data_IF_074164769539
#
_entry.id   IF_074164769539
#
_cell.length_a   1.000
_cell.length_b   1.000
_cell.length_c   1.000
_cell.angle_alpha   90.00
_cell.angle_beta   90.00
_cell.angle_gamma   90.00
#
_symmetry.space_group_name_H-M   'P 1'
#
loop_
_entity.id
_entity.type
_entity.pdbx_description
1 polymer ?
#
# COMPACT_ATOMS: atom_id res chain seq x y z
N UNK A 1 -59.52 -83.59 45.15
CA UNK A 1 -58.36 -83.16 46.05
C UNK A 1 -58.52 -81.60 45.54
N UNK A 2 -58.53 -80.54 45.83
CA UNK A 2 -59.56 -80.32 46.89
C UNK A 2 -58.78 -78.65 47.26
N UNK A 3 -59.17 -77.14 46.23
CA UNK A 3 -58.58 -75.97 46.34
C UNK A 3 -58.88 -75.98 47.75
N UNK A 4 -59.71 -76.32 48.81
CA UNK A 4 -59.81 -76.16 49.97
C UNK A 4 -58.61 -76.35 51.27
N UNK A 5 -57.46 -77.15 50.87
CA UNK A 5 -56.33 -77.54 51.61
C UNK A 5 -55.54 -76.56 51.55
N UNK A 6 -55.32 -76.24 50.28
CA UNK A 6 -54.44 -75.14 49.93
C UNK A 6 -54.87 -73.90 50.64
N UNK A 7 -55.63 -73.59 50.87
CA UNK A 7 -56.12 -72.41 51.59
C UNK A 7 -55.80 -72.53 53.04
N UNK A 8 -55.94 -73.79 53.63
CA UNK A 8 -55.74 -74.13 54.84
C UNK A 8 -54.09 -73.86 55.36
N UNK A 9 -53.31 -74.57 54.40
CA UNK A 9 -52.16 -74.44 54.66
C UNK A 9 -51.01 -73.05 54.70
N UNK A 10 -51.88 -72.19 53.87
CA UNK A 10 -51.39 -70.75 53.06
C UNK A 10 -51.79 -69.75 54.17
N UNK A 11 -53.04 -69.51 54.68
CA UNK A 11 -54.18 -68.80 55.01
C UNK A 11 -53.07 -68.29 57.00
N UNK A 12 -52.94 -69.60 57.49
CA UNK A 12 -52.20 -68.75 58.99
C UNK A 12 -51.15 -68.39 58.65
N UNK A 13 -50.13 -68.69 57.96
CA UNK A 13 -48.71 -68.48 57.75
C UNK A 13 -48.97 -66.75 57.12
N UNK A 14 -49.71 -66.95 56.24
CA UNK A 14 -49.94 -65.18 55.64
C UNK A 14 -50.20 -64.33 57.05
N UNK A 15 -51.17 -65.03 57.77
CA UNK A 15 -51.84 -64.25 58.78
C UNK A 15 -50.83 -64.24 59.94
N UNK A 16 -50.22 -64.70 59.85
CA UNK A 16 -48.82 -64.47 61.10
C UNK A 16 -47.35 -63.30 60.59
N UNK A 17 -47.58 -63.81 59.28
CA UNK A 17 -46.67 -63.12 58.55
C UNK A 17 -47.12 -61.32 58.62
N UNK A 18 -48.54 -61.35 58.15
CA UNK A 18 -49.08 -59.87 57.86
C UNK A 18 -49.84 -59.44 59.82
N UNK A 19 -50.07 -60.31 60.61
CA UNK A 19 -49.95 -59.86 62.52
C UNK A 19 -49.13 -59.57 63.05
N UNK A 20 -47.78 -59.93 62.41
CA UNK A 20 -46.39 -59.80 63.33
C UNK A 20 -45.75 -58.52 63.33
N UNK A 21 -46.16 -57.70 62.43
CA UNK A 21 -45.44 -55.89 62.40
C UNK A 21 -44.08 -56.60 61.35
N UNK A 22 -44.22 -57.64 60.58
CA UNK A 22 -43.10 -57.58 59.89
C UNK A 22 -43.16 -57.33 58.63
N UNK A 23 -44.69 -57.49 58.03
CA UNK A 23 -44.99 -57.21 56.54
C UNK A 23 -44.84 -55.23 56.67
N UNK A 24 -45.09 -54.34 57.43
CA UNK A 24 -45.34 -53.35 58.15
C UNK A 24 -43.58 -52.53 57.77
N UNK A 25 -43.07 -53.20 58.27
CA UNK A 25 -41.28 -52.98 58.56
C UNK A 25 -40.69 -53.32 57.29
N UNK A 26 -40.85 -53.85 56.39
CA UNK A 26 -40.50 -54.06 55.21
C UNK A 26 -40.79 -53.25 54.53
N UNK A 27 -42.11 -52.98 54.29
CA UNK A 27 -43.16 -51.96 53.60
C UNK A 27 -42.53 -50.83 53.78
N UNK A 28 -42.25 -50.31 54.89
CA UNK A 28 -41.33 -48.96 55.86
C UNK A 28 -40.03 -49.02 54.94
N UNK A 29 -39.34 -49.66 55.06
CA UNK A 29 -38.07 -50.45 54.85
C UNK A 29 -37.53 -49.82 53.20
N UNK A 30 -38.79 -50.75 52.44
CA UNK A 30 -38.54 -50.31 51.11
C UNK A 30 -39.12 -49.11 50.72
N UNK A 31 -39.88 -48.29 51.30
CA UNK A 31 -40.14 -46.90 51.12
C UNK A 31 -39.37 -45.92 51.59
N UNK A 32 -38.78 -45.97 52.55
CA UNK A 32 -37.47 -45.08 53.46
C UNK A 32 -36.24 -45.71 52.20
N UNK A 33 -36.06 -46.63 51.16
CA UNK A 33 -34.96 -46.61 50.45
C UNK A 33 -35.82 -46.35 49.02
N UNK A 34 -37.08 -46.27 48.60
CA UNK A 34 -37.07 -45.81 47.75
C UNK A 34 -37.12 -43.63 47.93
N UNK A 35 -37.75 -43.36 49.09
CA UNK A 35 -37.36 -42.17 49.05
C UNK A 35 -35.89 -42.13 49.08
N UNK A 36 -34.52 -42.72 49.48
CA UNK A 36 -33.73 -42.07 49.60
C UNK A 36 -33.18 -42.73 48.14
N UNK A 37 -33.26 -42.99 47.29
CA UNK A 37 -33.12 -43.51 46.02
C UNK A 37 -33.41 -41.99 45.11
N UNK A 38 -34.86 -41.68 45.47
CA UNK A 38 -35.70 -40.56 44.68
C UNK A 38 -34.43 -39.06 45.14
N UNK A 39 -34.00 -39.12 46.28
CA UNK A 39 -33.44 -37.88 46.98
C UNK A 39 -32.00 -38.08 46.14
N UNK A 40 -31.18 -39.29 45.68
CA UNK A 40 -29.87 -38.95 45.36
C UNK A 40 -30.11 -38.73 43.75
N UNK A 41 -31.34 -39.05 43.61
CA UNK A 41 -31.59 -38.97 41.72
C UNK A 41 -31.94 -37.18 41.41
N UNK A 42 -32.74 -36.99 42.35
CA UNK A 42 -33.06 -35.47 42.31
C UNK A 42 -31.91 -34.52 42.53
N UNK A 43 -30.96 -34.85 43.46
CA UNK A 43 -29.88 -34.45 43.84
C UNK A 43 -28.75 -34.71 42.19
N UNK A 44 -28.45 -35.21 41.66
CA UNK A 44 -28.18 -35.66 40.22
C UNK A 44 -28.66 -34.97 39.54
N UNK A 45 -29.84 -35.00 39.18
CA UNK A 45 -30.29 -33.82 38.57
C UNK A 45 -29.70 -32.70 38.35
N UNK A 46 -29.94 -31.78 39.73
CA UNK A 46 -30.03 -30.94 40.21
C UNK A 46 -27.84 -30.00 39.92
N UNK A 47 -27.25 -31.02 40.17
CA UNK A 47 -25.84 -31.31 39.75
C UNK A 47 -25.65 -31.26 38.43
N UNK A 48 -26.41 -31.92 37.80
CA UNK A 48 -26.75 -31.82 36.14
C UNK A 48 -26.94 -30.40 35.64
N UNK A 49 -27.78 -29.90 35.98
CA UNK A 49 -28.30 -29.17 35.26
C UNK A 49 -27.72 -28.07 35.76
N UNK A 50 -27.16 -27.52 36.52
CA UNK A 50 -26.19 -26.55 37.25
C UNK A 50 -24.89 -26.35 36.21
N UNK A 51 -24.36 -27.74 36.05
CA UNK A 51 -22.85 -28.16 35.16
C UNK A 51 -23.71 -27.69 33.73
N UNK A 52 -24.89 -28.17 32.92
CA UNK A 52 -24.99 -27.58 32.01
C UNK A 52 -25.40 -26.29 31.70
N UNK A 53 -25.71 -25.64 32.72
CA UNK A 53 -25.75 -24.10 32.21
C UNK A 53 -24.36 -23.21 32.55
N UNK A 54 -23.47 -24.09 33.39
CA UNK A 54 -22.09 -23.27 33.60
C UNK A 54 -21.75 -23.92 31.84
N UNK A 55 -21.85 -25.16 31.39
CA UNK A 55 -21.02 -24.97 30.23
C UNK A 55 -21.92 -24.30 28.70
N UNK A 56 -23.05 -24.22 29.38
CA UNK A 56 -23.97 -23.09 27.93
C UNK A 56 -23.40 -21.77 28.19
N UNK A 57 -23.19 -21.18 29.27
CA UNK A 57 -22.22 -20.00 29.29
C UNK A 57 -21.11 -19.79 28.84
N UNK A 58 -19.94 -21.23 29.22
CA UNK A 58 -18.61 -21.13 28.71
C UNK A 58 -18.53 -21.32 26.76
N UNK A 59 -19.70 -22.10 26.67
CA UNK A 59 -20.04 -21.98 24.84
C UNK A 59 -20.55 -20.96 24.48
N UNK A 60 -20.81 -19.94 25.21
CA UNK A 60 -21.26 -18.65 24.55
C UNK A 60 -20.42 -17.38 24.70
N UNK A 61 -19.77 -17.59 25.75
CA UNK A 61 -18.03 -16.90 25.98
C UNK A 61 -17.24 -17.39 24.85
N UNK A 62 -16.80 -18.05 24.49
CA UNK A 62 -15.84 -18.96 23.46
C UNK A 62 -16.53 -18.62 21.91
N UNK A 63 -18.09 -18.77 21.81
CA UNK A 63 -18.41 -18.10 20.88
C UNK A 63 -17.95 -16.70 20.86
N UNK A 64 -18.24 -15.74 21.44
CA UNK A 64 -17.82 -14.42 21.78
C UNK A 64 -16.43 -13.81 20.87
N UNK A 65 -15.50 -14.66 22.05
CA UNK A 65 -13.84 -14.46 21.63
C UNK A 65 -13.53 -15.49 20.29
N UNK A 66 -14.37 -15.96 19.77
CA UNK A 66 -14.17 -16.93 18.35
C UNK A 66 -14.49 -15.67 17.27
N UNK A 67 -15.42 -14.68 17.38
CA UNK A 67 -16.22 -14.14 16.88
C UNK A 67 -15.47 -12.75 16.82
N UNK A 68 -14.97 -12.01 18.01
CA UNK A 68 -13.59 -11.15 18.41
C UNK A 68 -12.17 -11.18 17.38
N UNK A 69 -11.85 -12.53 17.40
CA UNK A 69 -10.80 -13.13 17.12
C UNK A 69 -11.61 -13.23 15.31
N UNK A 70 -12.20 -13.59 14.89
CA UNK A 70 -12.55 -13.53 13.29
C UNK A 70 -12.03 -11.85 13.27
N UNK A 71 -13.18 -11.15 13.66
CA UNK A 71 -13.00 -9.69 12.99
C UNK A 71 -11.38 -9.32 13.12
N UNK A 72 -10.60 -9.53 14.13
CA UNK A 72 -9.83 -8.70 14.11
C UNK A 72 -8.70 -9.71 13.15
N UNK A 73 -8.70 -10.45 12.69
CA UNK A 73 -7.67 -11.42 11.90
C UNK A 73 -8.31 -10.43 10.69
N UNK A 74 -9.85 -10.55 10.14
CA UNK A 74 -9.95 -9.66 8.73
C UNK A 74 -9.79 -8.25 9.00
N UNK A 75 -9.56 -7.68 10.06
CA UNK A 75 -9.05 -6.20 10.06
C UNK A 75 -7.07 -6.43 9.54
N UNK A 76 -6.48 -7.50 10.09
CA UNK A 76 -5.21 -7.42 10.05
C UNK A 76 -4.97 -7.69 8.67
N UNK A 77 -5.99 -9.11 8.25
CA UNK A 77 -5.93 -9.22 6.45
C UNK A 77 -5.95 -7.42 5.62
N UNK A 78 -7.16 -6.93 6.06
CA UNK A 78 -7.48 -5.76 5.32
C UNK A 78 -5.97 -4.58 5.62
N UNK A 79 -5.42 -4.77 6.87
CA UNK A 79 -4.02 -3.55 6.87
C UNK A 79 -3.15 -4.56 6.17
N UNK A 80 -2.68 -5.31 5.93
CA UNK A 80 -1.77 -6.50 5.13
C UNK A 80 -1.93 -5.87 3.83
N UNK A 81 -3.03 -5.99 3.03
CA UNK A 81 -3.31 -5.77 1.94
C UNK A 81 -3.08 -4.50 1.27
N UNK A 82 -3.84 -3.40 2.51
CA UNK A 82 -2.96 -2.03 2.19
C UNK A 82 -1.55 -2.19 2.56
N UNK A 83 -0.76 -2.49 3.16
CA UNK A 83 0.49 -2.54 2.87
C UNK A 83 1.17 -2.82 1.88
N UNK A 84 0.57 -4.36 1.25
CA UNK A 84 0.87 -4.32 0.03
C UNK A 84 0.75 -3.34 -1.19
N UNK A 85 -0.26 -3.03 -1.23
CA UNK A 85 -1.00 -2.20 -2.30
C UNK A 85 0.40 -0.57 -2.61
N UNK A 86 0.77 -0.17 -0.85
CA UNK A 86 1.80 0.85 -1.09
C UNK A 86 3.04 0.53 -1.20
N UNK A 87 3.49 -0.69 -0.98
CA UNK A 87 4.59 -1.26 -1.23
C UNK A 87 4.72 -1.41 -2.91
N UNK A 88 3.84 -1.90 -3.73
CA UNK A 88 3.86 -1.60 -5.24
C UNK A 88 3.96 -0.47 -5.65
N UNK A 89 3.35 0.22 -5.11
CA UNK A 89 3.34 1.72 -5.86
C UNK A 89 4.06 2.45 -5.44
N UNK A 90 4.87 2.55 -4.48
CA UNK A 90 6.51 2.43 -4.27
C UNK A 90 7.33 2.07 -5.44
N UNK A 91 7.18 0.82 -5.27
CA UNK A 91 8.00 0.16 -6.19
C UNK A 91 7.97 0.39 -7.57
N UNK A 92 6.48 0.98 -8.25
CA UNK A 92 6.18 2.01 -9.13
C UNK A 92 7.12 3.27 -9.31
N UNK A 93 6.55 4.02 -8.41
CA UNK A 93 7.40 5.44 -7.88
C UNK A 93 8.99 5.39 -8.18
N UNK A 94 9.70 4.16 -7.64
CA UNK A 94 11.04 4.12 -7.65
C UNK A 94 11.40 3.70 -9.22
N UNK A 95 10.41 3.13 -10.09
CA UNK A 95 11.06 2.51 -11.41
C UNK A 95 10.83 3.75 -12.02
N UNK A 96 9.95 4.68 -11.87
CA UNK A 96 9.58 6.47 -12.95
C UNK A 96 11.40 6.99 -12.35
N UNK A 97 11.38 7.05 -10.72
CA UNK A 97 12.66 7.97 -10.54
C UNK A 97 13.71 7.72 -11.53
N UNK A 98 13.86 6.25 -11.13
CA UNK A 98 15.28 5.48 -11.82
C UNK A 98 15.40 6.18 -12.80
N UNK A 99 13.97 6.00 -14.45
CA UNK A 99 13.69 6.72 -15.60
C UNK A 99 14.01 7.95 -15.83
N UNK A 100 13.44 8.73 -14.83
CA UNK A 100 13.90 10.09 -14.82
C UNK A 100 14.88 10.46 -14.94
N UNK A 101 15.90 10.03 -14.02
CA UNK A 101 17.48 10.04 -13.58
C UNK A 101 18.52 9.58 -14.92
N UNK A 102 17.98 8.69 -15.72
CA UNK A 102 18.78 8.31 -16.71
C UNK A 102 18.56 9.26 -18.03
N UNK A 103 17.02 10.03 -18.06
CA UNK A 103 16.72 10.87 -19.13
C UNK A 103 17.69 12.33 -18.71
N UNK A 104 17.54 12.27 -17.32
CA UNK A 104 18.57 13.50 -16.97
C UNK A 104 19.81 13.17 -17.19
N UNK A 105 20.32 12.11 -17.20
CA UNK A 105 21.64 11.67 -17.15
C UNK A 105 22.10 11.96 -18.74
N UNK A 106 21.13 11.46 -20.08
CA UNK A 106 21.01 11.89 -21.33
C UNK A 106 21.61 13.39 -21.21
N UNK A 107 20.20 14.03 -20.83
CA UNK A 107 20.46 15.32 -21.08
C UNK A 107 21.77 15.79 -20.74
N UNK A 108 22.32 15.65 -19.86
CA UNK A 108 23.18 16.16 -19.05
C UNK A 108 24.77 16.00 -20.18
N UNK A 109 24.58 14.43 -20.85
CA UNK A 109 25.78 14.37 -21.70
C UNK A 109 25.41 15.06 -23.08
N UNK A 110 24.11 15.29 -23.49
CA UNK A 110 24.05 15.70 -24.67
C UNK A 110 24.05 18.03 -24.37
N UNK A 111 24.46 18.04 -22.94
CA UNK A 111 24.79 18.93 -23.11
C UNK A 111 25.70 19.95 -22.80
N UNK A 112 26.88 18.57 -22.39
CA UNK A 112 28.27 18.35 -22.44
C UNK A 112 28.83 18.68 -23.56
N UNK A 113 28.67 17.84 -24.44
CA UNK A 113 28.69 17.88 -25.81
C UNK A 113 28.38 19.06 -26.65
N UNK A 114 27.15 19.60 -26.59
CA UNK A 114 27.15 21.14 -27.68
C UNK A 114 27.63 22.03 -26.90
N UNK A 115 28.06 21.81 -25.53
CA UNK A 115 29.71 22.87 -24.97
C UNK A 115 30.58 22.76 -25.43
N UNK A 116 30.89 21.69 -25.66
CA UNK A 116 32.73 21.50 -25.90
C UNK A 116 32.39 21.80 -27.33
N UNK A 117 31.36 21.85 -28.07
CA UNK A 117 31.42 22.56 -30.00
C UNK A 117 31.15 23.60 -29.60
N UNK A 118 30.78 24.37 -28.94
CA UNK A 118 30.92 25.48 -28.65
C UNK A 118 31.71 26.11 -28.67
N UNK A 119 32.63 25.35 -27.57
CA UNK A 119 34.22 25.91 -27.06
C UNK A 119 35.42 25.60 -28.58
N UNK A 120 35.21 24.72 -29.02
CA UNK A 120 35.80 24.86 -30.11
C UNK A 120 35.39 25.24 -31.66
N UNK A 121 34.33 25.89 -31.14
CA UNK A 121 33.77 27.01 -32.05
C UNK A 121 34.64 28.45 -31.99
N UNK A 122 34.47 28.52 -30.56
CA UNK A 122 35.15 29.93 -30.49
C UNK A 122 36.44 29.94 -30.27
N UNK A 123 37.34 29.06 -30.05
CA UNK A 123 38.58 29.00 -30.57
C UNK A 123 39.03 28.53 -32.09
N UNK A 124 38.55 28.36 -32.62
CA UNK A 124 38.67 27.91 -34.15
C UNK A 124 38.09 29.93 -34.79
N UNK A 125 37.29 30.61 -33.84
CA UNK A 125 36.75 31.99 -34.50
C UNK A 125 38.29 32.71 -33.78
N UNK A 126 38.34 32.71 -32.81
CA UNK A 126 39.16 33.40 -32.15
C UNK A 126 40.56 33.02 -32.75
N UNK A 127 41.18 32.16 -33.45
CA UNK A 127 42.56 31.68 -34.31
C UNK A 127 42.41 32.52 -35.66
N UNK A 128 41.16 32.35 -36.21
CA UNK A 128 40.68 33.41 -37.22
C UNK A 128 40.89 34.71 -37.35
N UNK A 129 40.30 35.41 -36.29
CA UNK A 129 40.54 36.56 -35.82
C UNK A 129 42.02 37.01 -35.96
N UNK A 130 42.89 36.31 -35.03
CA UNK A 130 44.22 36.48 -34.84
C UNK A 130 45.02 36.98 -35.92
N UNK A 131 44.69 35.39 -37.51
CA UNK A 131 45.47 35.11 -38.47
C UNK A 131 44.42 36.58 -38.85
N UNK A 132 43.61 36.77 -38.90
CA UNK A 132 43.63 38.70 -39.96
C UNK A 132 43.87 39.66 -39.62
N UNK A 133 44.01 39.87 -38.15
CA UNK A 133 44.39 40.64 -37.66
C UNK A 133 46.04 40.67 -38.00
N UNK A 134 46.86 39.41 -38.04
CA UNK A 134 48.06 39.43 -38.47
C UNK A 134 48.06 39.72 -40.33
N UNK A 135 47.49 39.38 -40.62
CA UNK A 135 47.32 39.98 -42.16
C UNK A 135 47.25 41.31 -42.81
N UNK A 136 46.49 41.91 -41.91
CA UNK A 136 45.78 43.67 -42.00
C UNK A 136 47.61 44.49 -41.60
N UNK A 137 48.14 43.67 -40.75
CA UNK A 137 49.93 44.49 -40.33
C UNK A 137 50.59 44.51 -41.64
N UNK A 138 50.41 43.86 -43.06
CA UNK A 138 51.80 43.71 -44.06
C UNK A 138 51.24 44.51 -45.45
N UNK A 139 49.73 45.29 -45.62
CA UNK A 139 49.68 46.05 -46.85
C UNK A 139 48.78 47.59 -46.18
N UNK A 140 49.29 48.53 -45.59
CA UNK A 140 48.52 49.52 -45.28
C UNK A 140 50.22 50.53 -46.18
N UNK A 141 50.78 50.18 -46.80
CA UNK A 141 51.42 51.37 -47.27
C UNK A 141 50.84 51.40 -49.39
N UNK A 142 49.37 52.01 -49.25
CA UNK A 142 48.68 51.78 -50.67
C UNK A 142 47.37 52.26 -51.10
N UNK A 143 46.93 52.65 -51.36
CA UNK A 143 46.02 53.46 -51.91
C UNK A 143 44.39 53.25 -51.08
N UNK A 144 43.74 54.37 -50.68
CA UNK A 144 42.53 54.84 -50.68
C UNK A 144 41.41 54.62 -51.65
N UNK A 145 40.03 53.52 -51.33
CA UNK A 145 39.42 53.38 -52.28
C UNK A 145 38.39 52.58 -51.47
N UNK A 146 37.34 53.22 -50.97
CA UNK A 146 35.80 53.11 -50.74
C UNK A 146 35.64 51.08 -50.98
N UNK A 147 35.29 51.31 -49.83
CA UNK A 147 34.77 49.70 -49.38
C UNK A 147 33.48 49.67 -48.34
N UNK A 148 32.51 49.24 -49.02
CA UNK A 148 30.94 49.68 -48.10
C UNK A 148 30.85 49.05 -46.96
N UNK A 149 30.27 49.82 -45.99
CA UNK A 149 29.48 49.29 -45.00
C UNK A 149 28.37 48.29 -45.48
N UNK A 150 28.79 46.93 -45.05
CA UNK A 150 28.13 45.66 -45.21
C UNK A 150 27.05 45.27 -44.00
N UNK A 151 26.34 45.93 -44.28
CA UNK A 151 24.75 46.34 -43.31
C UNK A 151 24.51 44.80 -42.19
N UNK A 152 24.52 44.87 -41.22
CA UNK A 152 23.67 43.69 -40.72
C UNK A 152 22.87 42.57 -41.49
N UNK A 153 22.21 42.84 -42.19
CA UNK A 153 21.28 42.86 -43.30
C UNK A 153 21.47 41.63 -44.31
N UNK A 154 22.78 41.78 -44.59
CA UNK A 154 23.28 40.62 -45.40
C UNK A 154 23.65 39.62 -44.45
N UNK A 155 24.05 39.78 -43.30
CA UNK A 155 24.62 38.62 -42.14
C UNK A 155 23.06 37.72 -42.08
N UNK A 156 21.74 38.55 -41.70
CA UNK A 156 20.52 37.51 -41.63
C UNK A 156 20.46 37.20 -42.60
N UNK A 157 20.48 37.57 -43.79
CA UNK A 157 19.91 36.67 -45.27
C UNK A 157 20.42 35.75 -45.26
N UNK A 158 22.11 35.15 -45.04
CA UNK A 158 22.87 33.94 -44.79
C UNK A 158 22.32 33.28 -44.29
N UNK A 159 22.20 33.92 -42.96
CA UNK A 159 21.60 32.94 -41.58
C UNK A 159 20.37 32.16 -41.72
N UNK A 160 19.07 32.69 -42.70
CA UNK A 160 18.11 32.13 -42.97
C UNK A 160 18.10 31.23 -44.39
N UNK A 161 19.11 31.08 -45.49
CA UNK A 161 19.29 30.13 -46.44
C UNK A 161 19.80 28.75 -45.45
N UNK A 162 20.54 29.30 -45.02
CA UNK A 162 21.25 27.61 -44.61
C UNK A 162 20.72 26.95 -43.45
N UNK A 163 19.51 27.50 -42.82
CA UNK A 163 19.11 26.58 -41.88
C UNK A 163 17.60 26.74 -41.81
N UNK A 164 16.50 26.31 -42.13
CA UNK A 164 15.28 27.09 -42.10
C UNK A 164 14.43 26.32 -40.95
N UNK A 165 15.06 26.04 -40.03
CA UNK A 165 14.37 25.33 -38.43
C UNK A 165 14.51 26.99 -37.64
N UNK A 166 15.58 27.77 -38.20
CA UNK A 166 16.44 28.69 -37.11
C UNK A 166 15.15 29.84 -37.06
N UNK A 167 14.92 29.87 -36.12
CA UNK A 167 13.58 31.27 -35.71
C UNK A 167 14.43 32.12 -35.52
N UNK A 168 14.45 32.98 -36.37
CA UNK A 168 15.50 34.34 -36.49
C UNK A 168 14.63 35.62 -35.14
N UNK A 169 13.73 35.26 -35.92
CA UNK A 169 12.45 35.90 -34.70
C UNK A 169 12.69 36.04 -33.43
N UNK A 170 13.34 35.12 -33.18
CA UNK A 170 12.95 34.70 -31.30
C UNK A 170 14.65 35.45 -31.24
N UNK A 171 15.65 35.52 -32.18
CA UNK A 171 17.02 36.19 -31.98
C UNK A 171 16.94 37.39 -32.14
N UNK A 172 16.41 38.10 -32.64
CA UNK A 172 15.63 39.50 -32.99
C UNK A 172 15.56 40.53 -31.55
N UNK A 173 14.68 39.22 -31.17
CA UNK A 173 13.44 39.65 -29.65
C UNK A 173 14.79 39.41 -28.45
N UNK A 174 16.25 39.04 -28.56
CA UNK A 174 16.68 38.30 -27.50
C UNK A 174 18.60 39.27 -27.73
N UNK A 175 18.68 39.88 -28.73
CA UNK A 175 19.35 41.35 -28.77
C UNK A 175 18.47 42.09 -29.88
N UNK A 176 17.88 42.81 -29.18
CA UNK A 176 17.45 44.51 -29.48
C UNK A 176 18.51 44.91 -30.00
N UNK A 177 18.69 46.14 -31.02
CA UNK A 177 19.76 46.84 -32.00
C UNK A 177 20.06 47.51 -30.90
N UNK A 178 21.40 47.95 -30.59
CA UNK A 178 21.44 49.37 -29.36
C UNK A 178 20.76 50.30 -30.05
N UNK A 179 19.94 51.09 -29.19
CA UNK A 179 19.34 52.21 -29.48
C UNK A 179 20.67 53.51 -29.94
N UNK A 180 20.61 53.83 -31.21
CA UNK A 180 21.02 54.96 -31.49
C UNK A 180 20.60 55.81 -31.35
N UNK A 181 20.26 56.49 -29.90
CA UNK A 181 19.95 57.84 -29.58
C UNK A 181 21.15 58.85 -30.16
N UNK A 182 20.46 58.99 -31.58
CA UNK A 182 20.85 60.74 -32.04
C UNK A 182 21.39 61.46 -30.92
N UNK A 183 22.05 62.08 -30.77
CA UNK A 183 22.44 63.29 -31.72
C UNK A 183 20.85 64.00 -31.98
N UNK A 184 20.47 64.96 -30.78
CA UNK A 184 19.78 65.98 -31.16
C UNK A 184 20.87 66.95 -30.25
N UNK A 185 21.51 67.80 -30.70
CA UNK A 185 21.86 68.94 -30.38
C UNK A 185 21.06 70.15 -31.02
N UNK A 186 20.24 70.80 -29.92
CA UNK A 186 19.44 72.50 -29.85
C UNK A 186 19.13 72.88 -28.36
#
# INVERSE_FOLDING_TARGET
>A
MGTQDVKKYFTPKWEEFSSHGELEDVLEASLASAIRASAMQMKVLGEFRTRMQEQRKLVAQASRADKEHQQAMEGLKAALESVRTAYEQMEADLKEFDSNLLNLTKQLDNANAAQKVAAEALEAANKEKRAVAGRGQVSRRGDLGSEKRVGQQEVLTALRSDHPKFDVKALEARFPPPNVEGEEDS
#
